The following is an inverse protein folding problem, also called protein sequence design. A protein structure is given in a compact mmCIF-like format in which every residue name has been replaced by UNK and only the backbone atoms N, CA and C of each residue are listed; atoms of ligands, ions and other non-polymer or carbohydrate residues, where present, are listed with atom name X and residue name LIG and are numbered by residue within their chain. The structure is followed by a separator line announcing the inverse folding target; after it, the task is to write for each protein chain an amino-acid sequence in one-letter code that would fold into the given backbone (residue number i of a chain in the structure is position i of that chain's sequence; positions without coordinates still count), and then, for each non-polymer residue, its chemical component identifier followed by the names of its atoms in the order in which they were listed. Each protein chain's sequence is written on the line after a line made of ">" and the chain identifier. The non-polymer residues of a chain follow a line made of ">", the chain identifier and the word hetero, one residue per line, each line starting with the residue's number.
data_IF_491112234825
#
_entry.id   IF_491112234825
#
_cell.length_a   1.000
_cell.length_b   1.000
_cell.length_c   1.000
_cell.angle_alpha   90.00
_cell.angle_beta   90.00
_cell.angle_gamma   90.00
#
_symmetry.space_group_name_H-M   'P 1'
#
loop_
_entity.id
_entity.type
_entity.pdbx_description
1 polymer ?
#
# COMPACT_ATOMS: atom_id res chain seq x y z
N UNK A 1 3.95 -8.46 -23.29
CA UNK A 1 4.41 -7.31 -22.60
C UNK A 1 3.59 -6.38 -23.33
N UNK A 2 3.59 -5.61 -25.03
CA UNK A 2 3.35 -4.51 -24.95
C UNK A 2 1.62 -4.25 -25.06
N UNK A 3 1.03 -5.25 -25.09
CA UNK A 3 -0.46 -5.53 -24.49
C UNK A 3 -0.65 -4.58 -23.18
N UNK A 4 -0.15 -5.21 -22.09
CA UNK A 4 0.25 -5.01 -20.54
C UNK A 4 0.29 -3.97 -20.39
N UNK A 5 1.28 -3.31 -21.44
CA UNK A 5 1.88 -1.67 -21.40
C UNK A 5 0.78 -0.82 -21.76
N UNK A 6 0.33 -0.97 -22.90
CA UNK A 6 -0.88 -0.21 -23.39
C UNK A 6 -2.02 -0.33 -22.64
N UNK A 7 -2.58 -1.20 -21.62
CA UNK A 7 -3.49 -1.02 -21.06
C UNK A 7 -3.09 -0.52 -19.57
N UNK A 8 -1.78 -0.54 -19.03
CA UNK A 8 -1.50 0.43 -18.22
C UNK A 8 -1.19 1.75 -18.72
N UNK A 9 -1.46 2.26 -19.64
CA UNK A 9 -1.83 3.69 -20.10
C UNK A 9 -3.03 3.74 -20.57
N UNK A 10 -4.39 2.62 -20.24
CA UNK A 10 -5.34 3.41 -20.33
C UNK A 10 -6.11 3.30 -19.33
N UNK A 11 -5.85 3.71 -18.32
CA UNK A 11 -6.45 4.15 -16.55
C UNK A 11 -5.84 5.40 -16.47
N UNK A 12 -4.65 5.65 -16.56
CA UNK A 12 -3.66 6.74 -16.37
C UNK A 12 -4.54 8.03 -16.12
N UNK A 13 -5.14 8.31 -17.39
CA UNK A 13 -5.95 9.78 -17.23
C UNK A 13 -7.18 9.79 -16.52
N UNK A 14 -7.55 8.31 -16.08
CA UNK A 14 -9.13 8.64 -14.66
C UNK A 14 -8.26 8.71 -13.60
N UNK A 15 -7.37 7.68 -13.52
CA UNK A 15 -6.42 8.16 -11.93
C UNK A 15 -5.66 9.53 -11.95
N UNK A 16 -5.14 10.02 -13.20
CA UNK A 16 -4.97 11.67 -13.52
C UNK A 16 -6.12 12.52 -12.88
N UNK A 17 -7.04 12.34 -13.29
CA UNK A 17 -8.44 13.15 -13.17
C UNK A 17 -8.95 13.06 -11.50
N UNK A 18 -8.88 11.91 -11.31
CA UNK A 18 -9.13 11.83 -9.23
C UNK A 18 -8.12 12.28 -8.65
N UNK A 19 -6.80 12.05 -9.37
CA UNK A 19 -5.73 13.00 -8.24
C UNK A 19 -5.97 14.43 -8.65
N UNK A 20 -5.87 15.10 -9.67
CA UNK A 20 -6.32 16.88 -9.87
C UNK A 20 -7.37 17.01 -9.26
N UNK A 21 -8.89 16.44 -8.71
CA UNK A 21 -9.63 16.74 -8.46
C UNK A 21 -8.82 16.50 -6.65
N UNK A 22 -8.59 15.83 -6.03
CA UNK A 22 -8.09 16.29 -5.11
C UNK A 22 -7.18 16.69 -4.42
N UNK A 23 -6.71 17.01 -5.21
CA UNK A 23 -5.19 18.66 -5.13
C UNK A 23 -6.12 19.68 -5.02
N UNK A 24 -7.04 20.19 -5.60
CA UNK A 24 -8.69 21.00 -5.75
C UNK A 24 -8.96 21.49 -4.86
N UNK A 25 -9.22 20.39 -4.02
CA UNK A 25 -9.88 20.33 -2.60
C UNK A 25 -9.16 20.91 -1.94
N UNK A 26 -7.82 20.11 -1.81
CA UNK A 26 -6.81 20.24 -0.51
C UNK A 26 -6.18 21.65 -0.68
N UNK A 27 -5.91 22.31 -2.09
CA UNK A 27 -5.80 23.48 -2.40
C UNK A 27 -7.09 24.76 -1.90
N UNK A 28 -8.51 24.14 -1.34
CA UNK A 28 -9.54 25.26 -0.72
C UNK A 28 -10.11 25.35 -2.57
N UNK A 29 -9.91 24.74 -3.89
CA UNK A 29 -10.23 25.83 -5.04
C UNK A 29 -11.80 24.79 -5.47
N UNK A 30 -11.70 23.21 -4.69
CA UNK A 30 -13.17 22.79 -5.17
C UNK A 30 -13.29 22.43 -3.64
N UNK A 31 -14.98 22.00 -3.25
CA UNK A 31 -15.58 21.16 -2.06
C UNK A 31 -15.66 19.94 -2.01
N UNK A 32 -15.14 18.65 -1.51
CA UNK A 32 -15.61 17.14 -1.75
C UNK A 32 -17.54 17.23 -1.94
N UNK A 33 -16.98 16.23 -2.85
CA UNK A 33 -18.58 15.53 -3.22
C UNK A 33 -18.32 14.40 -3.47
N UNK A 34 -18.90 13.18 -2.34
CA UNK A 34 -17.89 11.85 -2.22
C UNK A 34 -18.67 11.46 -3.89
N UNK A 35 -19.57 11.64 -4.18
CA UNK A 35 -20.35 11.04 -4.94
C UNK A 35 -19.24 11.40 -6.32
N UNK A 36 -18.75 12.50 -6.66
CA UNK A 36 -18.23 12.90 -7.82
C UNK A 36 -16.70 11.97 -7.69
N UNK A 37 -16.06 11.86 -6.28
CA UNK A 37 -15.14 11.00 -6.24
C UNK A 37 -14.96 9.34 -6.91
N UNK A 38 -16.41 8.69 -6.03
CA UNK A 38 -16.69 7.92 -6.97
C UNK A 38 -16.97 7.72 -8.29
N UNK A 39 -17.47 8.08 -8.74
CA UNK A 39 -17.73 8.80 -10.51
C UNK A 39 -16.59 8.74 -11.15
N UNK A 40 -15.19 9.15 -10.23
CA UNK A 40 -14.02 9.97 -11.02
C UNK A 40 -13.17 8.16 -10.67
N UNK A 41 -13.42 7.75 -9.51
CA UNK A 41 -13.33 5.68 -9.21
C UNK A 41 -13.27 5.28 -10.51
N UNK A 42 -14.62 5.23 -10.89
CA UNK A 42 -15.69 4.89 -11.69
C UNK A 42 -14.81 4.86 -12.81
N UNK A 43 -14.78 5.74 -13.26
CA UNK A 43 -14.21 6.64 -14.56
C UNK A 43 -12.67 5.48 -15.36
N UNK A 44 -12.06 4.63 -14.16
CA UNK A 44 -10.72 3.87 -14.68
C UNK A 44 -11.00 2.73 -13.75
N UNK A 45 -11.75 2.39 -13.21
CA UNK A 45 -11.80 0.74 -12.23
C UNK A 45 -11.70 -0.20 -12.84
N UNK A 46 -12.89 -0.40 -13.84
CA UNK A 46 -12.72 -1.76 -14.49
C UNK A 46 -11.69 -1.93 -15.66
N UNK A 47 -11.12 -0.86 -16.20
CA UNK A 47 -9.85 -0.65 -16.79
C UNK A 47 -8.57 -1.43 -16.53
N UNK A 48 -8.27 -0.79 -15.11
CA UNK A 48 -7.63 -1.13 -13.91
C UNK A 48 -7.93 -2.94 -13.80
N UNK A 49 -8.97 -3.01 -13.40
CA UNK A 49 -9.08 -4.74 -13.12
C UNK A 49 -9.25 -5.38 -14.44
N UNK A 50 -9.06 -5.34 -15.13
CA UNK A 50 -9.17 -5.69 -16.18
C UNK A 50 -7.36 -5.83 -16.85
N UNK A 51 -6.61 -4.74 -16.49
CA UNK A 51 -5.25 -4.88 -17.09
C UNK A 51 -4.89 -6.00 -15.75
N UNK A 52 -5.00 -5.51 -14.59
CA UNK A 52 -4.64 -6.50 -13.46
C UNK A 52 -4.95 -8.36 -13.60
N UNK A 53 -6.27 -8.30 -14.34
CA UNK A 53 -6.31 -9.74 -14.32
C UNK A 53 -5.23 -10.06 -15.90
N UNK A 54 -5.73 -9.60 -16.43
CA UNK A 54 -4.72 -9.90 -17.98
C UNK A 54 -3.11 -9.60 -17.57
N UNK A 55 -2.26 -9.20 -16.47
CA UNK A 55 -1.00 -9.07 -16.21
C UNK A 55 -0.50 -10.82 -15.29
N UNK A 56 -1.47 -10.87 -14.64
CA UNK A 56 -1.24 -12.69 -13.71
C UNK A 56 -0.34 -13.56 -14.65
N UNK A 57 -0.89 -13.69 -15.74
CA UNK A 57 -0.45 -14.80 -16.62
C UNK A 57 0.47 -15.12 -17.01
N UNK A 58 1.05 -13.26 -17.07
CA UNK A 58 2.33 -12.44 -17.62
C UNK A 58 3.58 -13.07 -16.47
N UNK A 59 3.05 -12.71 -15.15
CA UNK A 59 3.91 -12.59 -13.89
C UNK A 59 3.93 -14.37 -13.41
N UNK A 60 3.04 -15.37 -14.32
CA UNK A 60 3.04 -16.40 -13.28
C UNK A 60 4.60 -16.56 -13.44
N UNK A 61 4.70 -17.89 -12.24
CA UNK A 61 6.20 -18.25 -11.72
C UNK A 61 7.05 -19.03 -12.46
N UNK A 62 6.42 -19.65 -13.26
CA UNK A 62 7.00 -20.53 -14.72
C UNK A 62 7.71 -19.65 -15.54
N UNK A 63 6.73 -18.88 -16.21
CA UNK A 63 7.70 -17.60 -16.76
C UNK A 63 8.37 -16.60 -16.26
N UNK A 64 8.39 -15.87 -14.91
CA UNK A 64 9.10 -15.45 -14.23
C UNK A 64 10.59 -16.34 -14.13
N UNK A 65 10.36 -17.80 -13.62
CA UNK A 65 11.68 -18.79 -13.65
C UNK A 65 12.69 -19.20 -15.23
N UNK A 66 11.78 -18.77 -16.45
CA UNK A 66 11.98 -19.18 -17.43
C UNK A 66 13.31 -17.94 -18.01
N UNK A 67 12.01 -16.89 -17.43
CA UNK A 67 12.87 -15.34 -17.90
C UNK A 67 14.08 -14.82 -17.38
N UNK A 68 14.20 -14.81 -15.65
CA UNK A 68 14.91 -14.43 -14.72
C UNK A 68 15.88 -15.86 -14.21
N UNK A 69 17.17 -15.24 -13.79
CA UNK A 69 17.27 -15.86 -12.93
C UNK A 69 17.31 -15.44 -11.26
N UNK A 70 17.46 -16.13 -9.91
CA UNK A 70 17.17 -16.09 -8.73
C UNK A 70 17.96 -14.64 -8.58
N UNK A 71 19.41 -14.13 -8.92
CA UNK A 71 19.75 -13.24 -8.73
C UNK A 71 19.11 -12.09 -9.44
N UNK A 72 18.82 -12.04 -10.48
CA UNK A 72 18.09 -11.10 -11.43
C UNK A 72 16.92 -10.66 -10.62
N UNK A 73 16.28 -11.19 -9.81
CA UNK A 73 14.76 -10.92 -9.09
C UNK A 73 15.31 -10.63 -7.91
N UNK A 74 16.68 -10.73 -7.04
CA UNK A 74 17.10 -10.42 -5.99
C UNK A 74 17.41 -8.86 -6.08
N UNK A 75 18.42 -8.93 -7.53
CA UNK A 75 18.66 -7.52 -8.19
C UNK A 75 17.47 -6.86 -8.23
N UNK A 76 16.61 -6.82 -9.00
CA UNK A 76 15.24 -6.00 -9.29
C UNK A 76 14.56 -5.79 -7.96
N UNK A 77 14.08 -6.29 -6.79
CA UNK A 77 13.70 -6.53 -5.98
C UNK A 77 14.56 -4.98 -5.04
N UNK A 78 15.94 -5.80 -4.99
CA UNK A 78 16.64 -4.65 -4.10
C UNK A 78 16.21 -3.09 -4.89
N UNK A 79 16.71 -3.08 -6.40
CA UNK A 79 16.62 -1.99 -7.16
C UNK A 79 15.06 -1.28 -6.69
N UNK A 80 14.31 -2.18 -6.58
CA UNK A 80 12.87 -1.72 -6.46
C UNK A 80 12.35 -0.87 -5.39
N UNK A 81 13.36 -1.71 -3.81
CA UNK A 81 13.05 -1.19 -2.77
C UNK A 81 14.13 0.07 -2.58
N UNK A 82 15.10 0.18 -3.06
CA UNK A 82 15.41 1.87 -2.94
C UNK A 82 15.16 3.12 -3.92
N UNK A 83 14.57 2.44 -4.56
CA UNK A 83 13.56 3.78 -5.41
C UNK A 83 12.44 3.96 -4.81
N UNK A 84 11.58 3.13 -3.81
CA UNK A 84 10.60 3.52 -2.75
C UNK A 84 11.12 4.07 -2.31
N UNK A 85 11.85 3.40 -1.45
CA UNK A 85 12.26 4.35 -0.33
C UNK A 85 12.83 5.81 -0.93
N UNK A 86 13.22 5.95 -1.75
CA UNK A 86 13.84 7.14 -2.25
C UNK A 86 12.47 8.30 -2.80
N UNK A 87 11.02 7.91 -3.29
CA UNK A 87 10.45 8.33 -3.32
C UNK A 87 9.12 8.64 -2.64
N UNK A 88 9.14 7.57 -1.76
CA UNK A 88 7.74 7.20 -0.86
C UNK A 88 8.31 8.65 0.14
N UNK A 89 7.21 9.21 0.60
CA UNK A 89 6.96 10.21 1.76
C UNK A 89 7.19 8.92 3.23
N UNK A 90 8.00 9.03 4.11
CA UNK A 90 7.90 8.42 5.32
C UNK A 90 6.68 8.67 6.30
N UNK A 91 6.75 9.79 6.19
CA UNK A 91 5.78 10.82 7.26
C UNK A 91 4.43 10.21 6.58
N UNK A 92 4.22 9.68 5.84
CA UNK A 92 2.75 9.63 5.06
C UNK A 92 2.58 8.08 4.59
N UNK A 93 3.57 7.15 4.50
CA UNK A 93 3.34 5.77 4.43
C UNK A 93 3.79 5.21 5.23
N UNK A 94 4.39 5.34 6.51
CA UNK A 94 4.64 4.75 7.54
C UNK A 94 3.40 4.58 8.24
N UNK A 95 2.86 5.48 8.26
CA UNK A 95 1.67 5.28 9.62
C UNK A 95 0.92 5.06 8.89
N UNK A 96 0.63 5.13 7.13
CA UNK A 96 -0.27 4.69 6.45
C UNK A 96 -0.45 2.98 7.08
N UNK A 97 0.68 2.32 6.56
CA UNK A 97 0.53 1.03 7.02
C UNK A 97 0.42 0.51 8.08
N UNK A 98 0.70 1.21 9.50
CA UNK A 98 0.26 0.94 10.48
C UNK A 98 -1.49 0.73 10.93
N UNK A 99 -1.75 1.42 10.51
CA UNK A 99 -3.75 1.58 10.39
C UNK A 99 -4.32 1.09 9.23
N UNK A 100 -3.66 0.44 8.73
CA UNK A 100 -4.08 -0.59 7.69
C UNK A 100 -3.73 -2.30 8.66
N UNK A 101 -3.28 -2.22 9.05
CA UNK A 101 -2.73 -3.58 9.76
C UNK A 101 -3.09 -3.75 10.99
N UNK A 102 -3.87 -5.39 11.09
CA UNK A 102 -4.37 -5.41 12.15
C UNK A 102 -3.28 -7.08 12.62
N UNK A 103 -3.06 -6.27 14.14
CA UNK A 103 -1.48 -6.91 14.58
C UNK A 103 -2.03 -8.24 14.99
N UNK A 104 -3.33 -8.41 15.45
CA UNK A 104 -3.87 -9.93 15.78
C UNK A 104 -3.94 -11.25 14.59
N UNK A 105 -3.50 -10.22 13.24
CA UNK A 105 -4.25 -11.69 11.99
C UNK A 105 -2.71 -11.59 11.75
N UNK A 106 -2.03 -10.33 11.97
CA UNK A 106 -0.74 -10.54 11.46
C UNK A 106 -0.17 -11.80 11.13
N UNK A 107 0.74 -12.54 9.70
CA UNK A 107 1.09 -13.38 10.10
C UNK A 107 2.00 -13.01 10.55
N UNK A 108 2.58 -14.26 11.57
CA UNK A 108 3.97 -14.70 11.86
C UNK A 108 4.95 -15.10 10.36
N UNK A 109 5.11 -14.51 10.03
CA UNK A 109 6.35 -14.38 8.96
C UNK A 109 7.39 -15.05 9.94
N UNK A 110 7.36 -16.20 10.07
CA UNK A 110 8.78 -17.04 9.80
C UNK A 110 9.72 -16.77 8.51
N UNK A 111 10.69 -16.06 9.34
CA UNK A 111 11.30 -15.64 7.97
C UNK A 111 12.40 -16.52 7.45
N UNK A 112 11.72 -17.89 6.73
CA UNK A 112 12.50 -18.26 5.78
C UNK A 112 13.33 -17.17 4.67
N UNK A 113 15.05 -17.30 5.22
CA UNK A 113 15.51 -16.43 4.58
C UNK A 113 15.68 -15.23 3.60
N UNK A 114 14.38 -15.77 2.73
CA UNK A 114 14.74 -14.96 1.30
C UNK A 114 13.23 -14.44 0.25
N UNK A 115 12.29 -14.01 1.66
CA UNK A 115 11.06 -13.89 0.18
C UNK A 115 10.93 -12.46 0.44
N UNK A 116 10.86 -11.45 1.33
CA UNK A 116 10.27 -9.91 1.04
C UNK A 116 11.32 -8.85 1.38
N UNK A 117 12.24 -8.64 0.32
CA UNK A 117 13.01 -7.87 0.70
C UNK A 117 12.81 -5.95 0.86
N UNK A 118 11.43 -5.71 0.46
CA UNK A 118 10.84 -4.33 0.82
C UNK A 118 10.60 -4.28 2.69
N UNK A 119 10.69 -5.58 3.15
CA UNK A 119 10.60 -5.71 4.72
C UNK A 119 12.49 -5.89 5.20
N UNK A 120 13.23 -6.69 4.48
CA UNK A 120 13.93 -6.69 5.27
C UNK A 120 15.03 -5.38 5.25
N UNK A 121 14.83 -4.33 4.00
CA UNK A 121 15.67 -3.17 3.78
C UNK A 121 15.70 -2.50 5.23
N UNK A 122 14.37 -2.23 5.81
CA UNK A 122 14.49 -1.97 7.23
C UNK A 122 14.96 -2.24 8.31
N UNK A 123 14.84 -3.33 8.65
CA UNK A 123 15.31 -4.27 9.87
C UNK A 123 15.56 -5.77 9.55
N UNK A 124 16.43 -6.83 9.95
CA UNK A 124 16.63 -7.97 10.63
C UNK A 124 15.81 -8.81 10.96
N UNK A 125 15.69 -10.12 11.04
CA UNK A 125 14.39 -10.85 10.57
C UNK A 125 14.14 -11.08 12.38
N UNK A 126 12.90 -9.94 12.64
CA UNK A 126 11.76 -9.83 13.64
C UNK A 126 10.54 -10.23 13.16
N UNK A 127 9.78 -10.78 14.30
CA UNK A 127 8.51 -11.64 14.20
C UNK A 127 7.32 -10.74 14.59
N UNK A 128 7.25 -9.51 13.97
CA UNK A 128 5.91 -8.64 14.00
C UNK A 128 6.07 -7.47 12.59
N UNK A 129 5.06 -7.90 11.86
CA UNK A 129 4.77 -6.36 10.61
C UNK A 129 4.33 -4.88 11.54
N UNK A 130 4.56 -3.85 11.24
CA UNK A 130 5.82 -3.97 10.15
C UNK A 130 7.31 -4.10 11.00
N UNK A 131 8.46 -4.62 10.58
CA UNK A 131 9.52 -5.27 11.18
C UNK A 131 10.62 -3.86 11.05
N UNK A 132 9.91 -2.67 11.94
CA UNK A 132 10.61 -1.36 11.94
C UNK A 132 11.71 -1.39 13.49
N UNK A 133 12.81 -0.35 13.59
CA UNK A 133 13.19 -0.61 15.10
C UNK A 133 12.40 0.30 15.83
N UNK A 134 12.17 -0.07 16.95
CA UNK A 134 11.11 0.23 18.14
C UNK A 134 11.04 1.65 18.13
N UNK A 135 12.39 2.33 18.09
CA UNK A 135 12.33 3.79 18.12
C UNK A 135 11.42 5.19 16.83
N UNK A 136 11.82 4.20 15.61
CA UNK A 136 10.61 4.34 14.29
C UNK A 136 9.81 4.32 14.65
N UNK A 137 9.15 2.68 15.20
CA UNK A 137 7.73 2.71 15.32
C UNK A 137 7.18 3.80 16.51
N UNK A 138 8.10 3.75 17.92
CA UNK A 138 7.96 4.89 18.31
C UNK A 138 7.60 6.44 18.09
N UNK A 139 8.33 6.78 17.21
CA UNK A 139 8.01 8.06 16.55
C UNK A 139 6.80 8.15 15.58
N UNK A 140 6.57 6.91 15.10
CA UNK A 140 5.61 6.95 13.91
C UNK A 140 4.24 7.13 14.73
N UNK A 141 3.92 6.22 15.97
CA UNK A 141 2.67 6.27 16.87
C UNK A 141 2.40 7.49 17.52
N UNK A 142 3.68 8.06 17.89
CA UNK A 142 3.15 8.60 18.95
C UNK A 142 3.38 10.01 18.74
N UNK A 143 4.12 10.55 17.17
CA UNK A 143 4.66 11.80 16.84
C UNK A 143 3.94 11.69 15.26
N UNK A 144 3.74 11.01 14.71
CA UNK A 144 3.05 11.11 13.00
C UNK A 144 1.38 11.06 13.45
N UNK A 145 1.14 10.01 13.82
CA UNK A 145 -0.29 9.77 14.47
C UNK A 145 -1.00 11.17 14.62
N UNK A 146 -0.25 11.65 15.62
CA UNK A 146 -0.82 12.96 16.12
C UNK A 146 -0.94 14.05 15.27
N UNK A 147 0.07 13.79 14.15
CA UNK A 147 0.47 15.20 13.10
C UNK A 147 -0.60 14.87 11.81
N UNK A 148 -0.89 13.62 11.93
CA UNK A 148 -2.47 13.31 10.69
C UNK A 148 -3.40 12.49 11.36
N UNK A 149 -3.77 13.30 12.64
CA UNK A 149 -5.01 12.87 13.02
C UNK A 149 -6.36 12.97 12.54
N UNK A 150 -6.51 13.84 11.95
CA UNK A 150 -7.87 13.50 10.67
C UNK A 150 -7.88 12.92 10.19
N UNK A 151 -6.84 12.99 8.94
CA UNK A 151 -6.67 11.76 7.87
C UNK A 151 -7.43 10.30 8.51
N UNK A 152 -6.54 9.76 9.92
CA UNK A 152 -6.63 8.70 10.21
C UNK A 152 -7.49 8.44 10.77
N UNK A 153 -8.58 9.12 11.22
CA UNK A 153 -9.60 9.07 11.79
C UNK A 153 -10.76 7.71 11.11
N UNK A 154 -10.46 7.70 9.53
CA UNK A 154 -10.89 6.50 8.52
C UNK A 154 -9.91 5.51 8.53
N UNK A 155 -9.32 5.15 9.16
CA UNK A 155 -8.53 4.05 9.11
C UNK A 155 -9.00 2.82 10.39
N UNK A 156 -8.81 1.79 9.49
CA UNK A 156 -9.62 0.64 9.89
C UNK A 156 -8.98 0.11 11.20
N UNK A 157 -7.58 0.40 11.56
CA UNK A 157 -6.57 0.31 12.85
C UNK A 157 -6.41 1.66 13.55
N UNK A 158 -6.30 1.29 15.15
CA UNK A 158 -5.84 2.48 16.19
C UNK A 158 -4.05 2.35 16.25
N UNK A 159 -4.04 3.34 16.53
CA UNK A 159 -2.40 3.72 16.76
C UNK A 159 -1.86 2.24 17.15
N UNK A 160 -2.17 1.00 17.90
CA UNK A 160 -1.90 -0.07 18.12
C UNK A 160 -1.60 -0.92 17.46
N UNK A 161 -2.43 -0.66 15.98
CA UNK A 161 -2.92 -1.57 15.35
C UNK A 161 -3.63 -2.44 15.17
N UNK A 162 -4.57 -2.44 16.50
CA UNK A 162 -5.89 -2.95 16.94
C UNK A 162 -7.31 -2.39 15.85
N UNK A 163 -7.80 -3.22 15.27
CA UNK A 163 -9.33 -2.94 14.30
C UNK A 163 -10.23 -1.86 15.47
N UNK A 164 -10.27 -1.42 14.70
CA UNK A 164 -11.76 0.30 15.41
C UNK A 164 -13.11 -0.62 15.15
N UNK A 165 -13.59 -0.28 16.07
CA UNK A 165 -15.04 -0.85 16.31
C UNK A 165 -16.05 -0.52 14.57
N UNK A 166 -16.75 -1.48 14.61
CA UNK A 166 -17.86 -1.00 12.86
C UNK A 166 -17.41 -1.68 11.88
N UNK A 167 -15.75 -2.30 12.36
CA UNK A 167 -15.36 -2.69 11.14
C UNK A 167 -15.39 -4.02 11.36
N UNK A 168 -16.69 -5.02 11.81
CA UNK A 168 -17.22 -6.46 11.67
C UNK A 168 -16.24 -7.13 12.83
N UNK A 169 -15.51 -6.34 14.02
CA UNK A 169 -14.82 -7.39 14.65
C UNK A 169 -15.72 -6.98 16.43
N UNK A 170 -16.85 -5.95 16.08
CA UNK A 170 -18.08 -6.24 16.94
C UNK A 170 -18.75 -7.06 17.28
N UNK A 171 -18.39 -7.86 18.47
CA UNK A 171 -19.02 -8.81 19.33
C UNK A 171 -20.58 -8.75 18.59
N UNK A 172 -21.13 -9.42 17.82
CA UNK A 172 -22.67 -9.62 17.29
C UNK A 172 -23.36 -9.31 18.78
N UNK A 173 -24.60 -8.54 18.71
CA UNK A 173 -25.03 -8.14 19.77
C UNK A 173 -25.76 -9.04 19.67
N UNK A 174 -25.52 -9.84 21.22
CA UNK A 174 -26.68 -10.95 21.18
C UNK A 174 -27.87 -10.67 22.38
#
# INVERSE_FOLDING_TARGET
>A
MEHNVEQHHAFLAGLESLEAYIKEIQAGNAQYDGKLVIEKLDSFADGLVQHLHDELPTLASSRMRAAFTEKDLKDLETSLGKRILKEVSLTTVLPLGMVLHDKSTAPQYVSSENHVIFMNLISPPLISFPPLPKPILWATQYGLYHLHSDAWAFGPCDVYGKVKPGFGNDASAA
#
